data_IF_193389751923
#
_entry.id   IF_193389751923
#
_cell.length_a   1.000
_cell.length_b   1.000
_cell.length_c   1.000
_cell.angle_alpha   90.00
_cell.angle_beta   90.00
_cell.angle_gamma   90.00
#
_symmetry.space_group_name_H-M   'P 1'
#
loop_
_entity.id
_entity.type
_entity.pdbx_description
1 polymer ?
#
# COMPACT_ATOMS: atom_id res chain seq x y z
N UNK A 1 53.98 22.22 -21.31
CA UNK A 1 53.62 22.88 -20.66
C UNK A 1 51.75 22.82 -21.20
N UNK A 2 51.40 22.13 -20.64
CA UNK A 2 49.65 21.86 -21.18
C UNK A 2 48.84 23.01 -20.57
N UNK A 3 48.59 24.00 -21.35
CA UNK A 3 47.53 25.51 -21.36
C UNK A 3 46.06 24.70 -21.12
N UNK A 4 45.34 25.26 -19.54
CA UNK A 4 44.25 24.77 -19.58
C UNK A 4 43.08 25.25 -20.54
N UNK A 5 42.50 24.81 -20.84
CA UNK A 5 41.49 24.82 -21.52
C UNK A 5 40.27 24.33 -20.49
N UNK A 6 39.63 25.53 -19.68
CA UNK A 6 38.24 25.36 -18.83
C UNK A 6 37.30 24.81 -19.29
N UNK A 7 37.15 23.74 -19.74
CA UNK A 7 36.46 22.64 -20.35
C UNK A 7 36.36 21.13 -20.04
N UNK A 8 35.30 20.76 -19.45
CA UNK A 8 35.27 19.34 -18.71
C UNK A 8 35.92 18.47 -20.23
N UNK A 9 36.76 17.70 -19.80
CA UNK A 9 37.46 16.67 -20.28
C UNK A 9 36.35 15.17 -20.72
N UNK A 10 36.39 14.72 -21.69
CA UNK A 10 35.76 13.47 -21.90
C UNK A 10 35.84 12.71 -21.14
N UNK A 11 37.24 12.57 -20.14
CA UNK A 11 36.84 11.60 -19.46
C UNK A 11 36.45 12.22 -17.76
N UNK A 12 36.61 13.53 -17.83
CA UNK A 12 35.59 13.89 -16.34
C UNK A 12 34.16 13.91 -16.41
N UNK A 13 33.42 14.13 -18.31
CA UNK A 13 32.07 14.03 -18.63
C UNK A 13 31.71 12.61 -18.12
N UNK A 14 32.65 11.44 -18.35
CA UNK A 14 32.38 10.46 -18.14
C UNK A 14 32.36 9.51 -16.05
N UNK A 15 33.42 10.27 -15.78
CA UNK A 15 33.26 10.11 -13.81
C UNK A 15 31.93 10.76 -13.74
N UNK A 16 31.58 12.00 -14.37
CA UNK A 16 30.70 12.55 -13.75
C UNK A 16 29.37 12.09 -13.95
N UNK A 17 28.83 11.61 -15.12
CA UNK A 17 28.06 10.62 -15.51
C UNK A 17 27.72 9.77 -14.65
N UNK A 18 28.73 8.66 -14.59
CA UNK A 18 28.90 7.63 -13.72
C UNK A 18 28.83 7.97 -12.26
N UNK A 19 29.19 8.27 -11.40
CA UNK A 19 28.48 9.18 -10.01
C UNK A 19 26.93 9.45 -10.46
N UNK A 20 26.67 10.10 -11.20
CA UNK A 20 25.10 10.16 -11.18
C UNK A 20 24.39 8.83 -11.46
N UNK A 21 24.74 8.21 -12.36
CA UNK A 21 24.34 6.49 -12.44
C UNK A 21 24.66 5.67 -10.87
N UNK A 22 25.51 6.20 -10.10
CA UNK A 22 25.95 5.28 -9.00
C UNK A 22 24.89 6.13 -7.98
N UNK A 23 24.38 7.25 -7.78
CA UNK A 23 23.58 7.50 -6.81
C UNK A 23 22.36 7.48 -7.19
N UNK A 24 21.96 7.32 -8.61
CA UNK A 24 20.55 6.90 -9.13
C UNK A 24 19.91 5.62 -8.54
N UNK A 25 21.71 4.76 -8.72
CA UNK A 25 21.03 3.35 -8.35
C UNK A 25 20.95 2.88 -7.22
N UNK A 26 21.30 3.34 -5.76
CA UNK A 26 20.77 3.40 -4.77
C UNK A 26 19.75 3.96 -4.22
N UNK A 27 19.18 5.77 -5.10
CA UNK A 27 17.80 5.86 -4.69
C UNK A 27 16.76 4.94 -5.61
N UNK A 28 16.80 4.30 -6.47
CA UNK A 28 16.04 3.52 -7.19
C UNK A 28 14.86 2.73 -6.17
N UNK A 29 15.85 1.97 -5.40
CA UNK A 29 15.12 1.09 -4.38
C UNK A 29 14.62 1.70 -3.31
N UNK A 30 14.82 2.42 -3.22
CA UNK A 30 14.03 3.31 -1.86
C UNK A 30 12.44 3.98 -2.57
N UNK A 31 12.76 4.27 -3.67
CA UNK A 31 11.35 4.90 -4.59
C UNK A 31 10.53 3.83 -4.55
N UNK A 32 11.20 2.61 -4.75
CA UNK A 32 10.22 1.36 -4.99
C UNK A 32 9.45 1.00 -4.03
N UNK A 33 10.09 1.04 -2.75
CA UNK A 33 10.15 0.20 -1.39
C UNK A 33 8.83 1.59 -1.14
N UNK A 34 9.13 2.48 -1.31
CA UNK A 34 8.08 3.64 -0.85
C UNK A 34 7.00 3.70 -1.37
N UNK A 35 6.98 3.16 -2.59
CA UNK A 35 5.54 3.09 -3.55
C UNK A 35 4.61 1.64 -3.31
N UNK A 36 5.43 0.50 -2.67
CA UNK A 36 4.96 -1.00 -2.51
C UNK A 36 4.03 -0.41 -0.72
N UNK A 37 5.02 0.44 -0.34
CA UNK A 37 4.04 0.65 1.48
C UNK A 37 3.28 1.38 0.96
N UNK A 38 3.14 2.49 0.21
CA UNK A 38 1.76 3.42 0.10
C UNK A 38 0.53 2.45 -0.37
N UNK A 39 0.96 1.86 -1.84
CA UNK A 39 -0.01 0.76 -2.13
C UNK A 39 -0.47 -0.09 -0.89
N UNK A 40 0.32 -0.79 -0.10
CA UNK A 40 -0.13 -1.59 1.20
C UNK A 40 -1.19 -0.28 2.11
N UNK A 41 -0.50 1.05 2.05
CA UNK A 41 -1.59 1.60 3.46
C UNK A 41 -2.60 1.74 2.54
N UNK A 42 -2.69 2.05 1.41
CA UNK A 42 -3.92 2.12 0.47
C UNK A 42 -4.66 1.47 0.33
N UNK A 43 -4.05 0.14 0.30
CA UNK A 43 -5.08 -1.19 -0.05
C UNK A 43 -5.75 -1.24 2.10
N UNK A 44 -5.47 -0.76 3.17
CA UNK A 44 -5.33 -1.21 4.05
C UNK A 44 -6.86 -0.19 4.49
N UNK A 45 -6.14 1.01 3.97
CA UNK A 45 -7.26 2.15 4.33
C UNK A 45 -8.95 1.76 3.25
N UNK A 46 -8.67 1.16 2.18
CA UNK A 46 -10.03 0.77 1.35
C UNK A 46 -10.68 -0.01 2.23
N UNK A 47 -9.73 -1.31 2.82
CA UNK A 47 -10.16 -2.17 3.73
C UNK A 47 -11.36 -1.95 4.98
N UNK A 48 -10.49 -0.60 5.88
CA UNK A 48 -11.35 0.25 6.59
C UNK A 48 -12.53 0.45 6.71
N UNK A 49 -12.56 1.67 5.59
CA UNK A 49 -13.49 2.19 4.93
C UNK A 49 -14.51 1.53 4.53
N UNK A 50 -14.20 0.17 3.50
CA UNK A 50 -15.56 -0.95 3.46
C UNK A 50 -16.32 -1.35 5.02
N UNK A 51 -14.92 -1.56 6.09
CA UNK A 51 -15.92 -2.32 6.89
C UNK A 51 -16.42 -1.35 7.80
N UNK A 52 -16.13 -0.05 7.77
CA UNK A 52 -16.83 1.15 8.05
C UNK A 52 -18.42 1.24 7.73
N UNK A 53 -18.41 1.43 6.25
CA UNK A 53 -19.51 1.24 5.51
C UNK A 53 -20.77 0.30 5.82
N UNK A 54 -20.24 -1.08 5.80
CA UNK A 54 -20.89 -2.06 6.09
C UNK A 54 -21.28 -1.97 7.58
N UNK A 55 -20.25 -1.77 9.09
CA UNK A 55 -20.95 -1.21 10.15
C UNK A 55 -22.01 -0.37 10.39
N UNK A 56 -22.10 0.46 9.51
CA UNK A 56 -22.89 1.51 9.32
C UNK A 56 -24.20 1.22 9.39
N UNK A 57 -24.25 -0.15 8.06
CA UNK A 57 -25.68 -0.21 7.13
C UNK A 57 -26.02 -1.36 7.85
N UNK A 58 -25.28 -2.09 9.07
CA UNK A 58 -25.65 -2.95 10.17
C UNK A 58 -26.75 -2.00 11.34
N UNK A 59 -25.82 -1.17 11.48
CA UNK A 59 -26.39 0.02 12.48
C UNK A 59 -28.02 0.32 12.10
N UNK A 60 -28.05 0.76 10.75
CA UNK A 60 -29.58 1.47 10.42
C UNK A 60 -30.15 1.00 10.05
N UNK A 61 -29.68 -0.73 9.25
CA UNK A 61 -30.55 -1.70 8.55
C UNK A 61 -31.13 -2.63 10.02
N UNK A 62 -30.34 -2.91 10.63
CA UNK A 62 -30.50 -4.05 11.24
C UNK A 62 -29.77 -5.61 10.88
N UNK A 63 -29.15 -5.18 9.59
CA UNK A 63 -28.67 -6.72 8.69
C UNK A 63 -28.11 -6.32 7.57
N UNK A 64 -26.97 -5.99 7.17
CA UNK A 64 -26.11 -5.82 6.64
C UNK A 64 -26.28 -6.89 5.27
N UNK A 65 -26.48 -6.13 4.13
CA UNK A 65 -27.05 -7.40 3.15
C UNK A 65 -26.11 -8.39 2.10
N UNK A 66 -24.82 -7.08 2.28
CA UNK A 66 -23.53 -7.53 1.82
C UNK A 66 -22.74 -7.63 2.60
N UNK A 67 -21.84 -9.10 2.27
CA UNK A 67 -20.76 -9.34 3.26
C UNK A 67 -19.66 -9.55 2.08
N UNK A 68 -20.19 -9.51 0.53
CA UNK A 68 -18.87 -9.53 -0.15
C UNK A 68 -19.11 -8.11 -1.02
N UNK A 69 -17.76 -6.95 -1.08
CA UNK A 69 -17.83 -5.74 -1.95
C UNK A 69 -16.67 -5.95 -2.85
N UNK A 70 -17.16 -5.79 -3.93
CA UNK A 70 -16.12 -5.54 -5.29
C UNK A 70 -15.89 -4.00 -5.75
N UNK A 71 -14.53 -3.77 -5.43
CA UNK A 71 -13.71 -2.43 -5.71
C UNK A 71 -12.84 -2.63 -6.32
N UNK A 72 -12.98 -1.74 -7.61
CA UNK A 72 -11.65 -1.90 -8.60
C UNK A 72 -10.77 -3.42 -8.94
N UNK A 73 -11.60 -4.37 -8.80
CA UNK A 73 -11.04 -5.72 -9.41
C UNK A 73 -10.57 -6.51 -8.11
N UNK A 74 -10.60 -6.19 -7.33
CA UNK A 74 -10.46 -6.67 -5.88
C UNK A 74 -11.99 -6.79 -5.00
N UNK A 75 -11.58 -8.17 -4.41
CA UNK A 75 -12.39 -8.64 -3.31
C UNK A 75 -12.39 -8.69 -1.97
N UNK A 76 -13.34 -7.64 -1.35
CA UNK A 76 -13.37 -8.01 0.03
C UNK A 76 -14.37 -8.61 0.74
N UNK A 77 -14.10 -9.79 1.39
CA UNK A 77 -15.01 -10.64 1.91
C UNK A 77 -15.15 -10.36 3.95
N UNK A 78 -16.30 -9.76 4.42
CA UNK A 78 -16.69 -9.67 5.50
C UNK A 78 -16.88 -11.04 6.28
N UNK A 79 -16.49 -11.44 7.36
CA UNK A 79 -16.52 -13.13 7.75
C UNK A 79 -16.60 -12.34 9.72
N UNK A 80 -17.84 -12.72 10.49
CA UNK A 80 -17.73 -12.33 11.57
C UNK A 80 -17.09 -13.24 12.11
N UNK A 81 -15.97 -13.30 12.79
CA UNK A 81 -14.73 -14.26 13.82
C UNK A 81 -15.27 -13.82 15.27
N UNK A 82 -15.79 -14.53 16.14
CA UNK A 82 -16.16 -14.95 17.07
C UNK A 82 -14.74 -15.05 18.02
N UNK A 83 -13.52 -15.56 17.78
CA UNK A 83 -12.75 -15.81 18.31
C UNK A 83 -11.53 -15.02 18.51
N UNK A 84 -11.63 -14.02 17.18
CA UNK A 84 -11.33 -12.71 17.30
C UNK A 84 -11.62 -11.45 18.17
N UNK A 85 -13.24 -11.65 18.07
CA UNK A 85 -13.42 -10.47 19.24
C UNK A 85 -14.33 -9.70 18.08
N UNK A 86 -14.46 -9.97 17.26
CA UNK A 86 -15.43 -8.78 16.05
C UNK A 86 -15.36 -9.33 14.79
N UNK A 87 -15.74 -8.09 13.73
CA UNK A 87 -16.00 -8.18 12.10
C UNK A 87 -14.98 -8.12 11.84
N UNK A 88 -14.72 -9.31 10.95
CA UNK A 88 -12.80 -8.89 10.11
C UNK A 88 -13.55 -8.80 8.53
N UNK A 89 -12.49 -8.08 7.75
CA UNK A 89 -12.19 -7.99 6.93
C UNK A 89 -10.78 -8.96 6.12
N UNK A 90 -11.68 -9.97 5.03
CA UNK A 90 -10.26 -10.83 4.46
C UNK A 90 -10.47 -10.19 3.02
N UNK A 91 -9.42 -9.73 2.15
CA UNK A 91 -9.01 -9.14 1.11
C UNK A 91 -8.03 -9.46 0.68
N UNK A 92 -7.53 -9.90 -1.04
CA UNK A 92 -6.42 -10.04 -1.59
C UNK A 92 -5.56 -9.05 -1.42
N UNK A 93 -4.28 -8.95 -1.23
CA UNK A 93 -3.04 -7.77 -1.35
C UNK A 93 -3.22 -7.86 -3.00
N UNK A 94 -2.04 -6.94 -3.00
CA UNK A 94 -2.11 -6.66 -4.65
C UNK A 94 -0.64 -7.78 -4.97
N UNK A 95 -0.01 -8.39 -4.71
CA UNK A 95 0.79 -9.29 -4.23
C UNK A 95 0.08 -10.94 -4.67
N UNK A 96 -1.23 -10.91 -4.35
CA UNK A 96 -2.50 -12.28 -4.07
C UNK A 96 -2.43 -13.16 -2.81
N UNK A 97 -1.44 -12.53 -2.23
CA UNK A 97 -1.03 -12.49 0.05
C UNK A 97 -2.89 -12.61 -0.04
N UNK A 98 -3.28 -13.72 1.19
CA UNK A 98 -4.34 -13.38 1.72
C UNK A 98 -4.21 -12.71 2.75
N UNK A 99 -4.77 -11.40 3.21
CA UNK A 99 -4.64 -10.42 3.91
C UNK A 99 -6.09 -9.91 4.99
N UNK A 100 -6.15 -10.18 6.26
CA UNK A 100 -7.08 -9.94 7.34
C UNK A 100 -6.65 -8.80 8.11
N UNK A 101 -8.03 -8.17 8.30
CA UNK A 101 -7.72 -6.85 9.28
C UNK A 101 -9.36 -6.92 10.07
N UNK A 102 -9.19 -6.81 11.42
CA UNK A 102 -10.38 -7.19 12.57
C UNK A 102 -10.42 -6.32 13.24
N UNK A 103 -11.81 -5.81 13.55
CA UNK A 103 -11.78 -4.78 14.38
C UNK A 103 -11.87 -5.09 15.88
N UNK A 104 -11.22 -4.44 16.79
CA UNK A 104 -11.49 -4.94 17.80
C UNK A 104 -12.50 -4.65 18.95
N UNK A 105 -13.19 -5.27 19.95
CA UNK A 105 -13.98 -5.75 20.81
C UNK A 105 -14.62 -3.87 21.01
N UNK A 106 -13.54 -3.09 21.32
CA UNK A 106 -14.11 -2.13 21.75
C UNK A 106 -14.98 -1.01 21.30
N UNK A 107 -14.97 -1.00 19.43
CA UNK A 107 -15.47 -0.19 18.67
C UNK A 107 -17.41 -0.54 19.00
N UNK A 108 -17.68 -1.77 19.73
CA UNK A 108 -19.10 -2.08 20.10
C UNK A 108 -20.06 -1.34 21.08
N UNK A 109 -19.14 -0.32 22.05
CA UNK A 109 -19.53 0.48 22.96
C UNK A 109 -19.84 2.09 22.93
#
# INVERSE_FOLDING_TARGET
MLKSESGYGTAEALVAISSIFMVMLIFIPFVISLVVDLEKKESDFRASRILYEHLEEDLFSGAAENHIYRREGQVFKIIENKEEGGICIHYKDHTGKDQRFCLSKEVRG
#
